data_IF_139753674157
#
_entry.id   IF_139753674157
#
_cell.length_a   1.000
_cell.length_b   1.000
_cell.length_c   1.000
_cell.angle_alpha   90.00
_cell.angle_beta   90.00
_cell.angle_gamma   90.00
#
_symmetry.space_group_name_H-M   'P 1'
#
loop_
_entity.id
_entity.type
_entity.pdbx_description
1 polymer ?
#
# COMPACT_ATOMS: atom_id res chain seq x y z
N UNK A 1 -5.69 -10.93 -22.77
CA UNK A 1 -5.10 -10.99 -21.50
C UNK A 1 -3.99 -12.02 -21.20
N UNK A 2 -2.94 -11.81 -20.28
CA UNK A 2 -2.20 -12.98 -20.20
C UNK A 2 -1.71 -13.34 -19.02
N UNK A 3 -2.09 -14.56 -18.86
CA UNK A 3 -1.88 -15.36 -17.77
C UNK A 3 -0.69 -16.34 -17.74
N UNK A 4 0.18 -16.05 -16.15
CA UNK A 4 1.46 -16.14 -15.55
C UNK A 4 1.77 -17.05 -14.20
N UNK A 5 1.98 -18.01 -14.39
CA UNK A 5 2.45 -18.74 -12.91
C UNK A 5 3.44 -18.08 -12.32
N UNK A 6 3.30 -17.64 -11.23
CA UNK A 6 4.43 -16.78 -10.49
C UNK A 6 5.32 -17.95 -9.65
N UNK A 7 4.93 -19.47 -9.45
CA UNK A 7 5.29 -20.26 -8.89
C UNK A 7 4.93 -22.09 -9.14
N UNK A 8 5.11 -22.89 -8.81
CA UNK A 8 4.76 -24.22 -9.07
C UNK A 8 3.23 -23.84 -8.65
N UNK A 9 2.05 -24.28 -9.32
CA UNK A 9 0.83 -24.24 -8.75
C UNK A 9 -0.14 -25.36 -9.53
N UNK A 10 -1.04 -25.42 -8.96
CA UNK A 10 -2.23 -26.55 -9.38
C UNK A 10 -3.44 -26.08 -10.13
N UNK A 11 -3.42 -26.05 -11.38
CA UNK A 11 -5.01 -25.74 -11.86
C UNK A 11 -5.96 -26.89 -11.42
N UNK A 12 -6.98 -26.34 -11.31
CA UNK A 12 -8.13 -26.95 -10.49
C UNK A 12 -9.65 -26.91 -11.16
N UNK A 13 -10.12 -27.32 -11.34
CA UNK A 13 -12.06 -27.48 -12.11
C UNK A 13 -12.81 -26.75 -11.11
N UNK A 14 -12.57 -27.05 -10.07
CA UNK A 14 -13.20 -25.73 -8.65
C UNK A 14 -12.14 -25.40 -7.48
N UNK A 15 -13.05 -24.61 -6.98
CA UNK A 15 -12.27 -23.82 -5.60
C UNK A 15 -12.41 -24.98 -4.43
N UNK A 16 -12.45 -26.23 -4.49
CA UNK A 16 -12.67 -27.55 -3.54
C UNK A 16 -11.08 -27.43 -3.00
N UNK A 17 -10.75 -28.32 -1.81
CA UNK A 17 -9.36 -28.53 -1.52
C UNK A 17 -8.41 -29.88 -2.53
N UNK A 18 -7.29 -29.70 -2.91
CA UNK A 18 -6.64 -30.29 -3.34
C UNK A 18 -6.71 -31.99 -3.23
N UNK A 19 -7.09 -32.54 -2.37
CA UNK A 19 -7.39 -33.94 -1.88
C UNK A 19 -8.85 -34.46 -2.16
N UNK A 20 -9.96 -33.08 -2.42
CA UNK A 20 -11.48 -33.72 -2.88
C UNK A 20 -11.32 -33.65 -4.39
N UNK A 21 -10.42 -33.16 -4.99
CA UNK A 21 -10.20 -33.32 -6.41
C UNK A 21 -10.02 -34.99 -6.67
N UNK A 22 -10.73 -35.23 -8.00
CA UNK A 22 -10.04 -36.23 -8.92
C UNK A 22 -8.66 -35.45 -9.21
N UNK A 23 -8.30 -36.97 -10.00
CA UNK A 23 -6.86 -36.54 -10.76
C UNK A 23 -7.18 -36.06 -12.06
N UNK A 24 -7.87 -36.92 -12.80
CA UNK A 24 -8.21 -35.33 -14.05
C UNK A 24 -8.77 -34.24 -13.53
N UNK A 25 -9.30 -34.11 -12.40
CA UNK A 25 -10.17 -32.32 -12.68
C UNK A 25 -8.97 -31.55 -11.34
N UNK A 26 -7.49 -31.48 -11.81
CA UNK A 26 -6.87 -30.86 -11.11
C UNK A 26 -5.01 -31.28 -12.24
N UNK A 27 -4.39 -30.02 -12.58
CA UNK A 27 -3.12 -30.52 -13.29
C UNK A 27 -1.96 -29.62 -13.02
N UNK A 28 -0.56 -30.04 -12.55
CA UNK A 28 0.46 -29.56 -12.01
C UNK A 28 0.64 -28.74 -13.20
N UNK A 29 1.05 -27.34 -12.79
CA UNK A 29 1.94 -26.04 -13.73
C UNK A 29 3.09 -25.33 -13.23
N UNK A 30 4.19 -25.95 -13.91
CA UNK A 30 5.54 -25.15 -13.66
C UNK A 30 5.35 -23.58 -13.25
N UNK A 31 6.62 -23.15 -12.44
CA UNK A 31 6.05 -21.75 -13.01
C UNK A 31 6.81 -21.12 -13.64
N UNK A 32 6.25 -19.54 -14.08
CA UNK A 32 7.00 -18.84 -15.45
C UNK A 32 6.24 -19.52 -16.40
N UNK A 33 4.94 -20.89 -16.62
CA UNK A 33 4.28 -20.59 -17.85
C UNK A 33 3.03 -20.07 -18.30
N UNK A 34 3.24 -19.52 -19.26
CA UNK A 34 1.95 -18.22 -19.43
C UNK A 34 0.80 -18.80 -20.84
N UNK A 35 -0.65 -18.50 -20.30
CA UNK A 35 -1.61 -18.58 -20.97
C UNK A 35 -1.82 -17.38 -21.93
N UNK A 36 -2.64 -17.57 -22.82
CA UNK A 36 -3.84 -16.70 -23.78
C UNK A 36 -5.07 -16.66 -23.01
N UNK A 37 -5.99 -15.77 -21.81
CA UNK A 37 -7.15 -15.99 -21.45
C UNK A 37 -7.93 -15.08 -22.01
N UNK A 38 -9.44 -15.43 -22.29
CA UNK A 38 -10.16 -14.54 -22.95
C UNK A 38 -10.95 -14.59 -22.01
N UNK A 39 -11.95 -15.29 -20.91
CA UNK A 39 -12.21 -14.71 -19.96
C UNK A 39 -11.73 -14.98 -18.41
N UNK A 40 -12.60 -14.29 -16.97
CA UNK A 40 -11.94 -14.54 -16.09
C UNK A 40 -13.41 -14.60 -14.68
N UNK A 41 -13.19 -14.94 -14.07
CA UNK A 41 -13.97 -14.07 -12.59
C UNK A 41 -12.72 -14.69 -11.05
N UNK A 42 -13.33 -13.40 -10.60
CA UNK A 42 -12.51 -13.26 -8.76
C UNK A 42 -13.57 -14.29 -7.87
N UNK A 43 -13.07 -14.95 -7.24
CA UNK A 43 -13.54 -16.14 -6.76
C UNK A 43 -12.84 -15.57 -5.15
N UNK A 44 -12.90 -15.13 -4.24
CA UNK A 44 -12.25 -14.85 -3.32
C UNK A 44 -10.70 -14.62 -3.77
N UNK A 45 -10.01 -15.17 -2.80
CA UNK A 45 -8.70 -16.38 -2.67
C UNK A 45 -7.96 -17.37 -4.68
N UNK A 46 -9.19 -17.39 -4.97
CA UNK A 46 -9.34 -17.87 -6.59
C UNK A 46 -9.42 -17.00 -7.74
N UNK A 47 -9.00 -17.44 -8.68
CA UNK A 47 -8.88 -17.13 -9.87
C UNK A 47 -9.75 -18.06 -10.99
N UNK A 48 -11.22 -17.79 -11.20
CA UNK A 48 -11.51 -18.79 -12.14
C UNK A 48 -11.25 -18.13 -13.71
N UNK A 49 -10.84 -18.68 -14.40
CA UNK A 49 -10.33 -18.27 -15.97
C UNK A 49 -10.50 -19.22 -17.37
N UNK A 50 -10.48 -19.30 -18.73
CA UNK A 50 -10.61 -19.42 -19.87
C UNK A 50 -9.86 -19.30 -20.64
N UNK A 51 -9.09 -20.07 -21.10
CA UNK A 51 -8.02 -20.32 -22.03
C UNK A 51 -8.49 -19.82 -23.45
N UNK A 52 -8.10 -18.74 -23.91
CA UNK A 52 -8.03 -18.52 -25.29
C UNK A 52 -8.29 -19.35 -26.32
N UNK A 53 -6.60 -20.35 -26.11
CA UNK A 53 -6.75 -21.17 -27.52
C UNK A 53 -6.13 -22.18 -26.31
N UNK A 54 -5.75 -23.53 -27.03
CA UNK A 54 -5.89 -24.49 -26.40
C UNK A 54 -6.58 -25.46 -25.43
N UNK A 55 -6.16 -26.49 -24.72
CA UNK A 55 -7.03 -27.36 -23.75
C UNK A 55 -5.82 -28.12 -22.83
N UNK A 56 -5.75 -27.59 -21.84
CA UNK A 56 -5.13 -28.53 -20.66
C UNK A 56 -6.18 -29.69 -20.45
N UNK A 57 -5.48 -30.93 -20.20
CA UNK A 57 -6.08 -32.17 -19.78
C UNK A 57 -7.43 -32.08 -20.64
N UNK A 58 -7.80 -31.62 -21.70
CA UNK A 58 -9.19 -31.96 -22.47
C UNK A 58 -9.97 -30.21 -22.15
N UNK A 59 -9.94 -29.80 -21.52
CA UNK A 59 -10.17 -28.65 -20.60
C UNK A 59 -9.82 -27.31 -21.12
N UNK A 60 -10.67 -26.38 -20.90
CA UNK A 60 -10.00 -24.74 -21.24
C UNK A 60 -10.35 -23.98 -20.33
N UNK A 61 -11.34 -24.76 -19.42
CA UNK A 61 -11.65 -23.56 -18.20
C UNK A 61 -10.96 -24.40 -16.84
N UNK A 62 -10.53 -23.22 -16.27
CA UNK A 62 -9.12 -23.67 -14.81
C UNK A 62 -9.74 -22.59 -13.99
N UNK A 63 -9.37 -22.86 -12.26
CA UNK A 63 -9.92 -21.67 -11.35
C UNK A 63 -7.65 -22.27 -10.65
N UNK A 64 -7.30 -21.06 -10.39
CA UNK A 64 -5.83 -21.47 -9.66
C UNK A 64 -5.99 -20.47 -8.40
N UNK A 65 -5.28 -20.59 -7.68
CA UNK A 65 -5.04 -19.45 -6.54
C UNK A 65 -4.35 -17.94 -7.13
N UNK A 66 -4.82 -16.99 -6.80
CA UNK A 66 -4.49 -15.44 -7.11
C UNK A 66 -2.93 -15.36 -6.72
N UNK A 67 -2.29 -16.00 -5.30
CA UNK A 67 -0.97 -15.86 -5.05
C UNK A 67 -0.27 -16.60 -5.65
N UNK A 68 -0.48 -17.55 -6.71
CA UNK A 68 0.54 -18.36 -7.75
C UNK A 68 0.42 -17.84 -9.10
N UNK A 69 -0.49 -16.64 -9.34
CA UNK A 69 -0.47 -16.37 -10.67
C UNK A 69 -0.30 -14.96 -10.71
N UNK A 70 -0.20 -14.02 -11.83
CA UNK A 70 -0.46 -12.72 -12.36
C UNK A 70 -1.41 -13.03 -13.66
N UNK A 71 -2.25 -11.92 -13.56
CA UNK A 71 -2.97 -11.60 -14.56
C UNK A 71 -2.73 -10.60 -15.02
N UNK A 72 -2.27 -9.95 -16.86
CA UNK A 72 -1.92 -8.96 -16.95
C UNK A 72 -3.16 -8.81 -18.28
N UNK A 73 -3.90 -7.47 -18.35
CA UNK A 73 -4.51 -7.00 -19.40
C UNK A 73 -3.64 -6.86 -21.00
N UNK A 74 -4.08 -6.31 -22.09
CA UNK A 74 -3.33 -6.34 -23.52
C UNK A 74 -2.75 -5.18 -23.48
N UNK A 75 -2.63 -3.97 -22.83
CA UNK A 75 -2.01 -3.33 -22.16
C UNK A 75 -0.72 -3.25 -21.68
N UNK A 76 -0.66 -4.36 -20.77
CA UNK A 76 0.57 -4.88 -20.02
C UNK A 76 -0.05 -4.27 -18.19
N UNK A 77 -1.35 -3.90 -17.84
CA UNK A 77 -1.25 -3.62 -16.94
C UNK A 77 -1.61 -5.00 -15.88
N UNK A 78 -1.40 -5.22 -14.88
CA UNK A 78 -2.20 -6.48 -13.90
C UNK A 78 -2.85 -6.28 -13.59
N UNK A 79 -4.18 -7.45 -13.45
CA UNK A 79 -5.37 -7.21 -12.98
C UNK A 79 -5.32 -7.96 -11.70
N UNK A 80 -4.14 -9.00 -11.82
CA UNK A 80 -4.05 -9.86 -10.63
C UNK A 80 -2.48 -10.29 -10.69
N UNK A 81 -2.42 -9.95 -9.31
CA UNK A 81 -0.73 -9.94 -8.63
C UNK A 81 -0.22 -9.22 -8.03
N UNK A 82 1.00 -8.52 -7.48
CA UNK A 82 1.65 -7.54 -7.11
C UNK A 82 2.70 -7.00 -8.22
N UNK A 83 2.26 -5.59 -7.96
CA UNK A 83 2.93 -4.88 -8.35
C UNK A 83 4.82 -4.70 -8.03
N UNK A 84 5.85 -4.50 -8.85
CA UNK A 84 6.87 -4.85 -8.53
C UNK A 84 7.64 -3.67 -9.51
N UNK A 85 9.13 -3.09 -9.13
CA UNK A 85 9.85 -1.94 -10.19
C UNK A 85 9.61 -2.42 -11.74
N UNK A 86 9.34 -1.36 -12.47
CA UNK A 86 9.57 -2.04 -13.94
C UNK A 86 8.00 -2.24 -14.39
N UNK A 87 7.08 -2.71 -13.81
CA UNK A 87 5.68 -2.53 -13.87
C UNK A 87 5.36 -1.31 -14.43
N UNK A 88 4.00 -1.58 -15.48
CA UNK A 88 2.91 -0.74 -16.08
C UNK A 88 2.30 -0.36 -14.39
N UNK A 89 2.22 0.57 -14.05
CA UNK A 89 0.92 0.84 -12.75
C UNK A 89 0.22 1.69 -13.85
N UNK A 90 -1.11 1.48 -12.71
CA UNK A 90 -2.19 1.41 -13.04
C UNK A 90 -2.28 3.90 -12.69
N UNK A 91 -2.83 3.79 -14.02
CA UNK A 91 -2.48 5.59 -14.27
C UNK A 91 -2.59 6.48 -12.63
N UNK A 92 -4.03 5.74 -12.18
CA UNK A 92 -4.38 6.69 -10.91
C UNK A 92 -4.86 5.36 -9.77
N UNK A 93 -4.39 5.96 -8.65
CA UNK A 93 -4.77 5.01 -7.43
C UNK A 93 -5.35 6.44 -6.29
N UNK A 94 -6.22 6.06 -5.31
CA UNK A 94 -6.69 6.74 -4.26
C UNK A 94 -7.04 6.05 -3.52
N UNK A 95 -6.24 5.90 -2.39
CA UNK A 95 -6.95 4.80 -1.60
C UNK A 95 -7.31 5.43 -0.29
N UNK A 96 -8.45 4.56 -0.06
CA UNK A 96 -9.42 5.25 1.45
C UNK A 96 -8.63 5.24 2.71
N UNK A 97 -7.66 5.81 2.72
CA UNK A 97 -6.93 5.32 4.22
C UNK A 97 -7.70 7.19 4.95
N UNK A 98 -7.92 6.82 6.05
CA UNK A 98 -8.72 7.59 7.18
C UNK A 98 -8.23 8.89 7.52
N UNK A 99 -8.48 9.93 7.54
CA UNK A 99 -7.72 10.99 8.07
C UNK A 99 -7.90 11.08 9.25
N UNK A 100 -6.55 11.30 9.89
CA UNK A 100 -6.77 11.90 11.33
C UNK A 100 -5.85 13.23 11.55
N UNK A 101 -6.48 14.16 12.06
CA UNK A 101 -5.90 15.50 12.65
C UNK A 101 -4.70 15.80 13.57
N UNK A 102 -3.23 16.42 13.60
CA UNK A 102 -2.93 16.04 14.94
C UNK A 102 -3.14 17.30 15.76
N UNK A 103 -4.10 18.13 15.44
CA UNK A 103 -4.64 19.53 15.49
C UNK A 103 -5.44 19.17 17.17
N UNK A 104 -6.09 18.21 17.12
CA UNK A 104 -7.12 17.76 17.91
C UNK A 104 -6.76 16.39 18.93
N UNK A 105 -5.05 16.15 18.82
CA UNK A 105 -4.74 15.41 19.65
C UNK A 105 -4.65 16.18 20.84
N UNK A 106 -4.89 14.73 21.90
CA UNK A 106 -4.72 15.19 23.46
C UNK A 106 -3.25 15.65 24.04
N UNK A 107 -2.36 15.22 23.45
CA UNK A 107 -0.75 15.01 23.47
C UNK A 107 -0.28 16.04 22.25
N UNK A 108 0.14 17.11 22.82
CA UNK A 108 0.83 18.13 22.19
C UNK A 108 0.59 18.24 20.54
N UNK A 109 -0.66 18.63 20.21
CA UNK A 109 -0.90 18.72 19.01
C UNK A 109 -0.51 19.36 18.31
N UNK A 110 0.34 19.81 17.99
CA UNK A 110 1.32 20.83 16.94
C UNK A 110 2.79 20.05 16.60
N UNK A 111 3.04 18.73 17.70
CA UNK A 111 4.19 18.28 17.57
C UNK A 111 4.29 16.63 17.55
N UNK A 112 2.53 15.97 16.64
CA UNK A 112 2.88 15.07 17.20
C UNK A 112 1.97 14.19 15.46
N UNK A 113 2.84 14.91 14.51
CA UNK A 113 2.23 15.00 13.24
C UNK A 113 2.85 12.94 13.20
N UNK A 114 4.05 12.91 13.19
CA UNK A 114 4.53 11.35 13.48
C UNK A 114 3.38 10.51 13.64
N UNK A 115 2.98 10.12 15.19
CA UNK A 115 2.25 9.08 15.44
C UNK A 115 0.97 9.38 14.99
N UNK A 116 -0.06 10.91 14.51
CA UNK A 116 -0.71 10.73 13.79
C UNK A 116 -0.54 10.02 12.65
N UNK A 117 0.03 10.19 11.14
CA UNK A 117 0.54 9.33 10.25
C UNK A 117 0.48 8.02 10.31
N UNK A 118 1.37 7.80 11.25
CA UNK A 118 1.15 6.00 11.43
C UNK A 118 0.03 5.57 12.31
N UNK A 119 -0.68 6.27 12.86
CA UNK A 119 -2.42 6.02 13.56
C UNK A 119 -3.15 5.57 11.98
N UNK A 120 -3.18 6.79 11.04
CA UNK A 120 -3.96 6.70 9.72
C UNK A 120 -3.87 5.65 8.80
N UNK A 121 -2.12 5.07 9.06
CA UNK A 121 -2.38 3.80 8.01
C UNK A 121 -2.28 2.59 9.00
N UNK A 122 -2.30 2.46 10.52
CA UNK A 122 -2.29 1.52 11.36
C UNK A 122 -4.03 0.93 11.16
N UNK A 123 -4.90 2.27 11.24
CA UNK A 123 -6.23 2.23 11.20
C UNK A 123 -6.71 2.19 9.38
N UNK A 124 -6.08 2.34 8.20
CA UNK A 124 -6.41 1.52 7.10
C UNK A 124 -6.32 0.31 6.99
N UNK A 125 -5.21 -0.61 7.78
CA UNK A 125 -4.88 -1.98 7.79
C UNK A 125 -5.24 -2.16 8.87
N UNK A 126 -6.71 -2.32 9.63
CA UNK A 126 -8.09 -2.47 10.59
C UNK A 126 -7.45 -2.57 11.71
N UNK A 127 -6.71 -1.87 12.05
CA UNK A 127 -5.89 -1.69 13.48
C UNK A 127 -6.59 -0.76 14.35
N UNK A 128 -6.73 -0.97 15.65
CA UNK A 128 -8.09 -0.06 15.83
C UNK A 128 -7.53 0.36 17.56
N UNK A 129 -7.87 1.44 18.16
CA UNK A 129 -7.17 1.54 19.75
C UNK A 129 -8.21 0.88 20.45
N UNK A 130 -6.80 0.79 21.66
CA UNK A 130 -7.53 -0.49 22.60
C UNK A 130 -8.68 -0.05 22.87
N UNK A 131 -9.10 1.05 23.51
CA UNK A 131 -10.04 2.10 24.23
C UNK A 131 -10.94 2.51 23.25
N UNK A 132 -11.89 2.37 22.57
CA UNK A 132 -12.54 2.91 21.57
C UNK A 132 -13.01 4.39 21.67
N UNK A 133 -12.76 5.01 23.22
CA UNK A 133 -13.31 6.16 23.73
C UNK A 133 -11.79 7.29 23.58
N UNK A 134 -10.77 6.72 22.83
CA UNK A 134 -9.77 7.45 22.40
C UNK A 134 -9.42 7.16 21.08
N UNK A 135 -8.95 8.18 20.62
CA UNK A 135 -8.06 8.19 19.39
C UNK A 135 -6.90 7.81 19.48
N UNK A 136 -6.66 6.71 17.99
CA UNK A 136 -5.80 5.69 17.91
C UNK A 136 -4.18 7.06 18.11
N UNK A 137 -3.86 8.15 17.69
CA UNK A 137 -2.92 8.43 17.57
C UNK A 137 -1.86 9.23 19.41
N UNK A 138 -3.22 9.43 19.95
CA UNK A 138 -2.91 9.53 21.67
C UNK A 138 -2.59 8.12 22.14
N UNK A 139 -3.43 6.88 22.20
CA UNK A 139 -3.06 5.91 22.27
C UNK A 139 -0.80 5.67 21.84
N UNK A 140 -1.14 5.59 21.07
CA UNK A 140 0.22 5.65 20.44
C UNK A 140 1.31 6.07 20.87
N UNK A 141 1.22 7.96 20.84
CA UNK A 141 1.86 8.97 21.98
C UNK A 141 2.12 8.08 23.06
N UNK A 142 1.37 7.65 23.89
CA UNK A 142 1.48 7.09 25.08
C UNK A 142 2.42 5.89 25.00
N UNK A 143 1.91 5.35 23.96
CA UNK A 143 2.77 3.80 23.84
C UNK A 143 3.96 4.24 23.82
N UNK A 144 4.73 5.19 23.17
CA UNK A 144 5.92 5.47 22.61
C UNK A 144 6.27 6.00 23.92
N UNK A 145 6.12 6.97 24.87
CA UNK A 145 6.72 7.34 25.99
C UNK A 145 6.82 6.84 26.92
N UNK A 146 5.82 5.18 27.07
CA UNK A 146 6.14 4.83 28.03
C UNK A 146 6.96 3.47 27.48
N UNK A 147 7.42 3.35 26.71
CA UNK A 147 8.32 2.53 26.01
C UNK A 147 9.80 3.44 26.01
N UNK A 148 10.14 4.62 26.53
CA UNK A 148 11.46 5.61 26.51
C UNK A 148 11.65 5.41 24.73
N UNK A 149 10.38 5.62 24.29
CA UNK A 149 11.28 6.12 22.54
C UNK A 149 10.73 7.35 22.44
N UNK A 150 11.58 7.85 21.44
CA UNK A 150 11.52 8.84 20.77
C UNK A 150 10.56 9.27 19.24
N UNK A 151 9.35 9.57 19.59
CA UNK A 151 8.41 9.94 17.95
C UNK A 151 9.37 10.56 17.30
N UNK A 152 10.88 11.08 17.32
CA UNK A 152 11.21 12.22 15.57
C UNK A 152 12.01 11.21 15.60
N UNK A 153 12.57 9.91 15.93
CA UNK A 153 13.64 8.80 15.45
C UNK A 153 12.67 7.97 15.02
N UNK A 154 12.63 7.67 13.27
CA UNK A 154 12.38 7.31 12.35
C UNK A 154 12.41 5.99 12.57
N UNK A 155 13.04 5.15 13.16
CA UNK A 155 13.32 3.76 13.28
C UNK A 155 12.55 3.78 14.67
N UNK A 156 12.35 4.37 15.68
CA UNK A 156 11.20 4.13 16.55
C UNK A 156 9.95 4.14 16.05
N UNK A 157 9.48 4.73 14.87
CA UNK A 157 8.27 4.88 14.16
C UNK A 157 8.11 3.57 13.76
N UNK A 158 9.09 2.27 13.17
CA UNK A 158 9.40 1.77 12.59
C UNK A 158 9.14 0.46 13.49
N UNK A 159 9.40 0.48 14.61
CA UNK A 159 9.56 -0.35 16.22
C UNK A 159 7.62 -0.08 16.00
N UNK A 160 7.19 1.06 16.70
CA UNK A 160 5.65 1.29 16.43
C UNK A 160 5.28 0.38 15.25
N UNK A 161 5.55 0.51 14.26
CA UNK A 161 4.28 -0.15 13.43
C UNK A 161 4.49 -1.83 13.54
N UNK A 162 5.69 -2.64 14.20
CA UNK A 162 5.79 -3.80 14.60
C UNK A 162 5.18 -4.25 15.70
N UNK A 163 5.04 -3.62 16.34
CA UNK A 163 4.52 -3.66 17.89
C UNK A 163 3.19 -3.49 17.59
N UNK A 164 2.54 -3.09 16.29
CA UNK A 164 1.47 -2.94 15.77
C UNK A 164 0.96 -4.43 15.08
N UNK A 165 1.37 -4.96 14.60
CA UNK A 165 1.25 -6.33 13.77
C UNK A 165 1.57 -5.91 12.07
N UNK A 166 2.09 -4.77 12.06
CA UNK A 166 2.56 -4.04 10.68
C UNK A 166 3.80 -3.83 10.18
N UNK A 167 3.70 -5.02 9.28
CA UNK A 167 5.52 -4.55 8.86
C UNK A 167 5.77 -2.86 8.30
N UNK A 168 7.10 -2.84 8.85
CA UNK A 168 7.61 -1.34 7.96
C UNK A 168 8.78 -1.35 7.63
N UNK A 169 9.38 -0.95 6.61
CA UNK A 169 10.47 -0.56 5.90
C UNK A 169 10.73 1.08 6.07
N UNK A 170 11.81 1.78 6.84
CA UNK A 170 12.03 3.03 6.51
C UNK A 170 13.45 2.84 5.72
N UNK A 171 13.16 4.14 4.64
CA UNK A 171 14.25 4.08 4.10
C UNK A 171 14.61 5.86 3.86
N UNK A 172 15.68 6.23 3.61
CA UNK A 172 16.55 7.60 3.35
C UNK A 172 16.74 8.17 2.22
N UNK A 173 16.75 6.54 1.34
CA UNK A 173 16.99 6.89 -0.28
C UNK A 173 15.85 6.18 -0.99
N UNK A 174 14.65 6.28 -0.90
CA UNK A 174 13.64 5.56 -1.27
C UNK A 174 13.12 6.38 -3.07
N UNK A 175 13.03 5.71 -3.90
CA UNK A 175 12.46 6.41 -4.78
C UNK A 175 11.20 6.57 -5.23
N UNK A 176 11.03 7.74 -5.94
CA UNK A 176 9.23 7.91 -6.35
C UNK A 176 8.73 6.95 -7.24
N UNK A 177 9.60 6.07 -7.83
CA UNK A 177 8.91 4.47 -8.74
C UNK A 177 8.81 3.70 -7.17
N UNK A 178 9.49 3.13 -6.45
CA UNK A 178 8.88 2.27 -5.46
C UNK A 178 8.58 2.93 -4.06
N UNK A 179 7.56 4.55 -4.04
CA UNK A 179 6.35 5.01 -3.54
C UNK A 179 5.38 4.65 -4.79
N UNK A 180 5.29 5.19 -5.62
CA UNK A 180 3.72 4.39 -6.55
C UNK A 180 3.83 3.00 -6.85
N UNK A 181 4.87 1.78 -6.88
CA UNK A 181 4.92 1.13 -6.25
C UNK A 181 4.02 0.46 -5.74
N UNK A 182 4.54 1.06 -3.95
CA UNK A 182 3.89 0.67 -3.14
C UNK A 182 2.07 1.04 -2.79
N UNK A 183 2.12 2.36 -3.40
CA UNK A 183 0.65 2.77 -3.31
C UNK A 183 0.11 1.40 -4.81
N UNK A 184 0.59 1.26 -5.70
CA UNK A 184 -0.48 0.62 -6.78
C UNK A 184 -0.96 -0.90 -6.02
N UNK A 185 0.24 -1.42 -5.34
CA UNK A 185 -0.22 -2.37 -4.14
C UNK A 185 -1.09 -2.20 -2.87
N UNK A 186 -2.27 -1.08 -3.38
CA UNK A 186 -2.59 -0.65 -2.18
C UNK A 186 -2.47 -0.10 -0.52
N UNK A 187 -0.98 -0.21 -0.89
CA UNK A 187 -0.62 0.02 0.46
C UNK A 187 -0.31 1.76 0.73
N UNK A 188 -0.72 2.61 1.82
CA UNK A 188 -0.23 3.64 2.39
C UNK A 188 1.23 3.86 2.34
N UNK A 189 1.61 5.38 1.90
CA UNK A 189 3.46 5.35 2.33
C UNK A 189 3.44 6.76 3.35
N UNK A 190 4.33 6.61 4.28
CA UNK A 190 4.48 7.81 5.16
C UNK A 190 5.81 8.89 4.46
N UNK A 191 5.51 9.91 4.25
CA UNK A 191 7.25 10.66 3.89
C UNK A 191 7.43 11.46 4.83
N UNK A 192 8.75 11.78 4.61
CA UNK A 192 9.26 12.80 5.81
C UNK A 192 9.92 13.77 4.99
N UNK A 193 9.53 15.31 5.30
CA UNK A 193 10.49 16.40 4.51
C UNK A 193 10.75 17.79 4.63
N UNK A 194 10.87 18.61 4.29
CA UNK A 194 11.13 19.59 4.56
C UNK A 194 10.04 20.81 4.29
N UNK A 195 8.83 20.01 4.55
CA UNK A 195 8.00 21.27 4.69
C UNK A 195 7.44 22.38 6.37
N UNK A 196 8.31 22.05 6.74
CA UNK A 196 8.60 23.30 8.35
C UNK A 196 9.93 23.37 8.11
N UNK A 197 10.59 24.34 9.00
CA UNK A 197 11.70 24.33 9.80
C UNK A 197 12.66 22.96 10.48
N UNK A 198 11.31 22.74 11.38
CA UNK A 198 11.66 21.23 11.89
C UNK A 198 11.85 20.14 11.10
N UNK A 199 10.95 19.98 9.84
CA UNK A 199 10.66 19.08 9.23
C UNK A 199 9.32 18.29 9.43
N UNK A 200 8.38 18.22 8.48
CA UNK A 200 7.04 17.63 8.83
C UNK A 200 7.02 15.79 8.09
N UNK A 201 5.98 15.17 8.20
CA UNK A 201 5.54 14.07 7.83
C UNK A 201 4.60 13.83 7.59
N UNK A 202 4.21 13.10 6.27
CA UNK A 202 2.46 13.13 5.79
C UNK A 202 2.59 12.17 4.88
N UNK A 203 1.13 11.85 4.82
CA UNK A 203 0.59 10.51 4.56
C UNK A 203 0.42 10.12 2.73
N UNK A 204 0.99 9.78 1.88
CA UNK A 204 1.06 9.74 0.70
C UNK A 204 -0.04 8.36 0.32
N UNK A 205 -1.64 8.82 0.13
CA UNK A 205 -2.60 7.62 -0.19
C UNK A 205 -3.25 7.31 -1.83
N UNK A 206 -1.88 8.01 -2.45
CA UNK A 206 -1.86 7.51 -3.83
C UNK A 206 -1.34 8.76 -5.06
N UNK A 207 -1.95 8.40 -6.39
CA UNK A 207 -1.16 8.89 -7.30
C UNK A 207 -2.18 9.11 -8.84
N UNK A 208 -2.18 10.04 -8.96
CA UNK A 208 -2.05 10.33 -11.07
C UNK A 208 -0.94 10.89 -11.81
N UNK A 209 -1.90 11.33 -13.03
CA UNK A 209 -0.94 11.99 -13.75
C UNK A 209 -0.13 13.21 -13.43
N UNK A 210 -0.22 14.07 -12.45
CA UNK A 210 -0.83 15.70 -12.29
C UNK A 210 0.42 15.44 -10.47
N UNK A 211 -0.08 14.76 -9.66
CA UNK A 211 0.76 14.67 -8.45
C UNK A 211 0.85 13.36 -7.55
N UNK A 212 0.38 13.29 -6.30
CA UNK A 212 0.24 12.93 -5.12
C UNK A 212 -1.07 13.27 -4.63
N UNK A 213 -2.05 12.36 -4.14
CA UNK A 213 -3.14 12.48 -3.36
C UNK A 213 -2.08 11.90 -1.83
N UNK A 214 -2.64 12.72 -1.06
CA UNK A 214 -2.32 13.24 0.19
C UNK A 214 -3.01 13.34 1.31
N UNK A 215 -2.76 12.49 2.32
CA UNK A 215 -3.39 13.28 4.05
C UNK A 215 -2.15 13.90 5.32
N UNK A 216 -2.76 15.19 5.37
CA UNK A 216 -1.26 15.77 5.97
C UNK A 216 -2.14 16.11 7.00
N UNK A 217 -1.22 15.45 8.29
CA UNK A 217 -2.05 15.78 9.96
C UNK A 217 -2.00 17.21 9.86
N UNK A 218 -1.59 18.33 9.66
CA UNK A 218 -1.72 19.45 9.91
C UNK A 218 -2.11 20.78 9.32
N UNK A 219 -2.92 20.31 8.31
CA UNK A 219 -3.25 21.13 7.23
C UNK A 219 -3.24 20.80 6.30
N UNK A 220 -3.11 22.36 5.04
CA UNK A 220 -2.95 22.31 3.69
C UNK A 220 -1.52 23.22 3.47
N UNK A 221 -0.95 22.56 2.50
CA UNK A 221 0.25 23.14 2.96
C UNK A 221 0.36 24.01 1.48
N UNK A 222 0.73 25.29 1.67
CA UNK A 222 0.98 26.30 0.55
C UNK A 222 2.53 27.05 0.31
N UNK A 223 2.62 27.25 -0.55
CA UNK A 223 4.14 28.14 -1.00
C UNK A 223 4.48 29.07 0.25
N UNK A 224 3.79 29.79 0.72
CA UNK A 224 3.35 30.80 1.97
C UNK A 224 3.39 30.23 3.08
N UNK A 225 3.34 28.85 3.35
CA UNK A 225 3.16 28.01 4.60
C UNK A 225 2.11 27.72 4.71
N UNK A 226 1.72 26.18 6.02
CA UNK A 226 0.53 25.97 6.04
C UNK A 226 -0.80 26.76 6.62
N UNK A 227 -2.02 26.68 6.72
CA UNK A 227 -2.95 26.74 6.47
C UNK A 227 -3.59 25.84 7.54
N UNK A 228 -4.09 26.25 8.57
CA UNK A 228 -4.78 25.21 9.58
C UNK A 228 -5.94 24.85 10.18
N UNK A 229 -6.60 26.24 9.71
CA UNK A 229 -7.79 26.51 9.14
C UNK A 229 -8.50 25.86 7.97
N UNK A 230 -7.82 24.89 7.02
CA UNK A 230 -8.07 24.20 6.12
C UNK A 230 -7.80 22.48 6.52
N UNK A 231 -8.50 21.72 5.85
CA UNK A 231 -8.30 19.99 5.81
C UNK A 231 -7.32 19.92 5.46
N UNK A 232 -6.70 18.80 6.40
CA UNK A 232 -5.73 18.26 5.26
C UNK A 232 -6.03 16.78 5.04
N UNK A 233 -7.44 16.75 5.09
CA UNK A 233 -8.08 15.63 4.32
C UNK A 233 -7.76 15.57 2.35
N UNK A 234 -7.04 14.13 2.14
CA UNK A 234 -7.50 14.15 0.97
C UNK A 234 -6.92 14.87 -0.39
N UNK A 235 -5.86 15.90 -0.12
CA UNK A 235 -5.30 16.96 -1.04
C UNK A 235 -4.56 16.27 -1.95
N UNK A 236 -4.55 17.06 -2.97
CA UNK A 236 -3.64 17.29 -4.28
C UNK A 236 -2.19 17.94 -3.90
N UNK A 237 -1.11 17.33 -3.86
CA UNK A 237 -0.21 17.78 -3.89
C UNK A 237 0.51 17.71 -5.19
N UNK A 238 0.97 18.50 -6.31
CA UNK A 238 2.34 18.41 -7.51
C UNK A 238 3.18 17.29 -6.86
N UNK A 239 3.79 16.60 -7.94
CA UNK A 239 5.08 16.05 -7.76
C UNK A 239 6.62 17.05 -7.76
N UNK A 240 6.27 18.54 -8.45
CA UNK A 240 7.22 19.55 -8.09
C UNK A 240 6.80 19.66 -6.81
N UNK A 241 5.99 19.90 -6.29
CA UNK A 241 5.90 20.58 -4.52
C UNK A 241 6.48 19.14 -3.90
N UNK A 242 6.32 18.00 -4.00
CA UNK A 242 6.35 17.30 -2.86
C UNK A 242 7.72 16.47 -3.03
N UNK A 243 8.18 16.65 -4.40
CA UNK A 243 9.67 16.28 -4.35
C UNK A 243 10.85 17.32 -4.36
N UNK A 244 10.43 19.10 -4.14
CA UNK A 244 10.86 20.02 -3.58
C UNK A 244 11.33 19.82 -2.09
N UNK A 245 10.61 19.12 -1.08
CA UNK A 245 10.25 19.05 0.27
C UNK A 245 10.95 17.61 0.91
N UNK A 246 11.37 17.00 -0.75
CA UNK A 246 12.39 15.89 -0.14
C UNK A 246 13.91 16.03 0.51
N UNK A 247 13.95 15.51 1.85
CA UNK A 247 15.48 15.68 2.28
C UNK A 247 16.60 14.88 1.63
N UNK A 248 16.26 14.04 0.36
CA UNK A 248 17.33 13.27 -0.36
C UNK A 248 17.42 13.61 -1.64
N UNK A 249 16.94 14.89 -2.04
CA UNK A 249 16.92 16.14 -3.60
C UNK A 249 15.66 15.63 -4.22
N UNK A 250 15.41 16.24 -5.54
CA UNK A 250 14.12 15.75 -6.21
C UNK A 250 13.70 14.80 -6.70
N UNK A 251 14.76 13.26 -6.57
CA UNK A 251 14.04 12.25 -7.27
C UNK A 251 14.18 11.28 -6.18
N UNK A 252 14.23 11.54 -5.23
CA UNK A 252 14.18 10.24 -4.12
C UNK A 252 13.29 11.12 -2.60
N UNK A 253 13.44 10.59 -1.67
CA UNK A 253 12.84 10.82 -0.20
C UNK A 253 12.67 10.05 1.14
N UNK A 254 12.98 10.08 1.99
CA UNK A 254 12.60 9.62 3.38
C UNK A 254 10.82 9.15 3.74
N UNK A 255 11.12 7.64 3.21
CA UNK A 255 9.99 7.17 3.33
C UNK A 255 9.50 5.47 4.27
N UNK A 256 8.27 5.74 5.17
CA UNK A 256 8.03 4.64 5.37
C UNK A 256 7.36 3.53 4.99
N UNK A 257 7.23 2.18 4.23
CA UNK A 257 6.70 1.14 3.39
C UNK A 257 5.72 0.53 4.13
N UNK A 258 4.85 1.58 5.43
CA UNK A 258 4.11 0.08 6.01
C UNK A 258 3.13 -1.03 5.63
N UNK A 259 3.05 -2.04 5.63
CA UNK A 259 2.22 -3.14 5.03
C UNK A 259 1.86 -4.35 5.80
N UNK A 260 0.88 -5.01 6.07
CA UNK A 260 -0.10 -5.94 6.45
C UNK A 260 -0.14 -7.10 5.44
N UNK A 261 0.92 -8.40 5.88
CA UNK A 261 0.95 -9.22 4.81
C UNK A 261 -0.27 -10.48 6.11
#
# INVERSE_FOLDING_TARGET
MKLITTSNTIFKQSVLAISELAENEKIDIAAKTEFEVIAYLEMGDHLKFTLKTGFLTGRNTWVADINHIELIDDDGLKIIGEYKLGDKLPAKVNLPVPYFSQLNNQFQPTKTCNVTCVAMCLYYFGIRPKNRDRQLEDELFQFVESKGWDKYVHEHLRKLFIEYGVFNVFKTEATWEEVKVHLANKKPVIISGQFTRSGHIIVLRGYDETGFWVNDPYGEFFHSGYRTDLTGENLHYSYKLVSSKSYSGSEKTWAHFPEKR
#
